data_IF_294586094466
#
_entry.id   IF_294586094466
#
_cell.length_a   1.000
_cell.length_b   1.000
_cell.length_c   1.000
_cell.angle_alpha   90.00
_cell.angle_beta   90.00
_cell.angle_gamma   90.00
#
_symmetry.space_group_name_H-M   'P 1'
#
loop_
_entity.id
_entity.type
_entity.pdbx_description
1 polymer ?
#
# COMPACT_ATOMS: atom_id res chain seq x y z
N UNK A 1 -6.48 -11.38 -1.70
CA UNK A 1 -5.73 -10.44 -2.87
C UNK A 1 -5.93 -8.94 -3.00
N UNK A 2 -5.35 -8.26 -2.33
CA UNK A 2 -5.16 -6.64 -3.11
C UNK A 2 -4.50 -6.11 -4.23
N UNK A 3 -5.05 -4.98 -4.42
CA UNK A 3 -4.04 -3.94 -5.53
C UNK A 3 -3.38 -3.40 -5.29
N UNK A 4 -2.51 -2.60 -6.48
CA UNK A 4 -1.34 -1.69 -5.89
C UNK A 4 -1.94 -0.49 -6.11
N UNK A 5 -3.07 -0.02 -6.37
CA UNK A 5 -3.45 0.93 -5.79
C UNK A 5 -3.93 1.15 -4.75
N UNK A 6 -4.28 0.35 -3.68
CA UNK A 6 -4.49 0.12 -1.77
C UNK A 6 -2.89 0.50 -1.07
N UNK A 7 -2.14 -0.93 -1.83
CA UNK A 7 -0.85 -0.45 -0.98
C UNK A 7 -0.06 0.55 -1.60
N UNK A 8 -0.11 1.13 -2.43
CA UNK A 8 0.63 2.75 -2.80
C UNK A 8 0.23 3.91 -1.76
N UNK A 9 1.03 4.28 -1.34
CA UNK A 9 0.84 5.27 -0.01
C UNK A 9 1.22 6.67 -0.59
N UNK A 10 -0.15 7.11 -1.88
CA UNK A 10 -0.08 8.22 -2.77
C UNK A 10 -0.08 9.75 -1.58
N UNK A 11 -0.68 9.41 -0.26
CA UNK A 11 -0.05 10.69 0.39
C UNK A 11 0.55 10.79 1.37
N UNK A 12 1.44 10.14 1.29
CA UNK A 12 2.95 10.09 2.12
C UNK A 12 4.00 11.16 1.47
N UNK A 13 4.67 11.51 2.31
CA UNK A 13 5.66 12.82 1.89
C UNK A 13 6.64 11.80 0.98
N UNK A 14 7.31 10.22 0.98
CA UNK A 14 7.94 9.82 -0.46
C UNK A 14 7.42 10.08 -1.77
N UNK A 15 5.92 9.53 -1.66
CA UNK A 15 5.13 9.72 -2.85
C UNK A 15 5.17 10.99 -3.61
N UNK A 16 4.45 11.96 -2.73
CA UNK A 16 4.70 13.22 -2.75
C UNK A 16 6.13 14.03 -3.37
N UNK A 17 7.16 14.05 -2.69
CA UNK A 17 8.72 14.18 -3.41
C UNK A 17 8.82 13.38 -4.45
N UNK A 18 8.29 13.10 -5.30
CA UNK A 18 9.00 12.16 -6.51
C UNK A 18 8.69 13.43 -7.76
N UNK A 19 9.26 13.05 -8.83
CA UNK A 19 9.29 13.97 -9.78
C UNK A 19 7.89 13.84 -10.49
N UNK A 20 7.17 14.91 -11.05
CA UNK A 20 5.82 14.73 -11.66
C UNK A 20 5.83 13.79 -13.12
N UNK A 21 6.67 13.28 -13.33
CA UNK A 21 6.95 12.16 -14.51
C UNK A 21 6.90 11.23 -14.08
N UNK A 22 7.02 10.68 -12.72
CA UNK A 22 6.94 9.80 -11.95
C UNK A 22 5.71 9.47 -11.34
N UNK A 23 4.58 10.20 -11.10
CA UNK A 23 3.70 10.13 -10.62
C UNK A 23 2.41 9.94 -11.69
N UNK A 24 2.78 10.31 -12.67
CA UNK A 24 2.20 10.42 -14.20
C UNK A 24 2.02 9.03 -14.37
N UNK A 25 0.53 8.65 -15.36
CA UNK A 25 0.71 6.75 -15.83
C UNK A 25 0.87 5.83 -14.99
N UNK A 26 0.48 6.22 -13.85
CA UNK A 26 0.71 4.69 -13.06
C UNK A 26 0.19 3.36 -13.30
N UNK A 27 1.02 2.84 -13.40
CA UNK A 27 0.78 0.91 -13.97
C UNK A 27 1.07 0.37 -12.94
N UNK A 28 0.09 -0.90 -12.46
CA UNK A 28 0.82 -1.73 -11.76
C UNK A 28 2.24 -2.02 -11.78
N UNK A 29 2.97 -2.25 -12.46
CA UNK A 29 4.71 -2.68 -13.08
C UNK A 29 4.97 -1.40 -12.31
N UNK A 30 4.82 0.25 -13.10
CA UNK A 30 5.80 1.32 -12.51
C UNK A 30 5.56 1.23 -10.85
N UNK A 31 4.42 1.04 -10.57
CA UNK A 31 3.90 1.54 -9.07
C UNK A 31 4.97 0.44 -8.26
N UNK A 32 4.87 -1.24 -8.63
CA UNK A 32 5.72 -2.15 -7.85
C UNK A 32 7.12 -1.67 -8.06
N UNK A 33 7.79 -1.02 -9.04
CA UNK A 33 9.02 -0.13 -9.13
C UNK A 33 9.34 0.59 -8.00
N UNK A 34 8.45 1.62 -7.84
CA UNK A 34 8.49 2.42 -7.25
C UNK A 34 8.56 2.32 -5.99
N UNK A 35 7.35 0.99 -5.23
CA UNK A 35 7.40 0.53 -3.75
C UNK A 35 8.45 -0.41 -3.13
N UNK A 36 9.43 -0.54 -4.42
CA UNK A 36 10.50 -1.72 -4.27
C UNK A 36 11.62 -0.38 -4.08
N UNK A 37 12.02 0.07 -4.88
CA UNK A 37 12.97 1.41 -4.55
C UNK A 37 12.70 2.16 -3.25
N UNK A 38 11.69 2.61 -3.21
CA UNK A 38 11.20 3.40 -1.85
C UNK A 38 10.08 2.62 -0.63
N UNK A 39 10.23 2.14 -0.26
CA UNK A 39 9.70 0.80 0.85
C UNK A 39 8.90 1.50 1.87
N UNK A 40 9.16 3.07 1.98
CA UNK A 40 8.16 3.87 2.88
C UNK A 40 7.06 4.19 2.04
N UNK A 41 6.95 4.26 0.55
CA UNK A 41 5.49 4.22 -0.45
C UNK A 41 4.75 3.20 0.05
N UNK A 42 4.92 2.11 0.86
CA UNK A 42 3.75 1.27 0.94
C UNK A 42 3.11 1.38 2.06
N UNK A 43 1.83 1.67 2.46
CA UNK A 43 1.22 1.81 3.46
C UNK A 43 1.11 0.66 4.40
N UNK A 44 1.60 1.30 5.41
CA UNK A 44 1.63 0.38 6.57
C UNK A 44 0.47 0.77 7.92
N UNK A 45 0.16 -0.24 8.89
CA UNK A 45 0.71 -1.95 8.73
C UNK A 45 0.19 -2.73 7.76
N UNK A 46 0.56 -3.61 7.10
CA UNK A 46 -0.10 -4.50 6.34
C UNK A 46 -0.45 -6.00 6.60
N UNK A 47 -1.80 -6.64 6.96
CA UNK A 47 -1.72 -7.68 7.98
C UNK A 47 -2.33 -9.05 6.51
N UNK A 48 -1.76 -9.57 7.11
CA UNK A 48 -2.56 -10.99 6.07
C UNK A 48 -2.87 -12.10 7.32
N UNK A 49 -3.68 -12.64 6.69
CA UNK A 49 -4.09 -13.80 7.24
C UNK A 49 -5.81 -14.42 6.69
N UNK A 50 -5.50 -15.72 6.85
CA UNK A 50 -6.45 -16.73 6.42
C UNK A 50 -6.96 -16.65 4.84
N UNK A 51 -5.99 -15.95 3.74
CA UNK A 51 -6.03 -15.30 2.27
C UNK A 51 -6.09 -14.26 2.50
N UNK A 52 -6.57 -13.04 3.33
CA UNK A 52 -7.09 -11.90 3.23
C UNK A 52 -6.31 -11.26 3.88
N UNK A 53 -6.32 -9.96 3.39
CA UNK A 53 -5.00 -9.22 3.40
C UNK A 53 -5.48 -7.75 3.86
N UNK A 54 -5.40 -6.83 4.53
CA UNK A 54 -5.32 -5.97 5.05
C UNK A 54 -4.60 -4.71 5.07
N UNK A 55 -5.03 -3.67 5.45
CA UNK A 55 -3.70 -2.56 4.53
C UNK A 55 -4.47 -1.42 5.38
N UNK A 56 -3.14 -0.91 5.69
CA UNK A 56 -3.79 0.12 7.48
C UNK A 56 -4.47 -0.45 8.65
N UNK A 57 -4.38 0.45 9.44
CA UNK A 57 -4.93 -0.65 10.36
C UNK A 57 -6.37 0.45 10.70
N UNK A 58 -7.34 -0.60 10.91
CA UNK A 58 -8.40 -0.34 11.58
C UNK A 58 -9.25 -1.42 12.57
N UNK A 59 -9.16 -1.00 13.58
CA UNK A 59 -9.65 -1.96 15.27
C UNK A 59 -10.81 -2.80 14.71
N UNK A 60 -12.15 -2.37 14.15
CA UNK A 60 -13.20 -3.26 13.75
C UNK A 60 -12.32 -4.11 12.63
N UNK A 61 -11.69 -4.16 11.64
CA UNK A 61 -11.28 -4.90 10.61
C UNK A 61 -10.27 -5.84 11.53
N UNK A 62 -9.49 -5.82 12.15
CA UNK A 62 -8.42 -6.44 12.66
C UNK A 62 -9.22 -7.26 13.67
N UNK A 63 -10.78 -6.89 14.96
CA UNK A 63 -10.60 -7.73 15.40
C UNK A 63 -11.84 -8.56 14.62
N UNK A 64 -12.16 -8.63 13.86
CA UNK A 64 -13.25 -9.27 12.83
C UNK A 64 -11.84 -10.52 12.15
N UNK A 65 -10.80 -9.93 11.54
CA UNK A 65 -9.97 -11.27 11.11
C UNK A 65 -9.07 -12.18 11.89
N UNK A 66 -9.10 -11.56 13.06
CA UNK A 66 -8.30 -11.62 14.45
C UNK A 66 -8.47 -12.56 15.60
N UNK A 67 -9.78 -12.25 15.82
CA UNK A 67 -10.27 -12.67 17.03
C UNK A 67 -12.13 -13.55 16.39
N UNK A 68 -12.00 -14.37 15.30
CA UNK A 68 -12.46 -15.08 15.23
C UNK A 68 -13.39 -16.11 16.21
#
# INVERSE_FOLDING_TARGET
RVGWEVLLNKAGTTFRKLPEADKQGLTKAKAIALMMAQPSMIKRPVLEADGTVLVGFKPEAYRAMLLK
#
